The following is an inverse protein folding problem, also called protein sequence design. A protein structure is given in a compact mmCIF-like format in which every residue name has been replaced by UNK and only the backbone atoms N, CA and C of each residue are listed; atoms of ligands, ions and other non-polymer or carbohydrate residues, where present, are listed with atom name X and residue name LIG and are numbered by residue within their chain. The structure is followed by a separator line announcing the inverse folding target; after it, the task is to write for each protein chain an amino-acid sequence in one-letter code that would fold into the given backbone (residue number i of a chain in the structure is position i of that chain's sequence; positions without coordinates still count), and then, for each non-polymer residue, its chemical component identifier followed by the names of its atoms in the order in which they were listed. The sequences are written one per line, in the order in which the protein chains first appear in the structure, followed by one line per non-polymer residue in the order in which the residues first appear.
data_IF_951246535127
#
_entry.id   IF_951246535127
#
_cell.length_a   1.000
_cell.length_b   1.000
_cell.length_c   1.000
_cell.angle_alpha   90.00
_cell.angle_beta   90.00
_cell.angle_gamma   90.00
#
_symmetry.space_group_name_H-M   'P 1'
#
loop_
_entity.id
_entity.type
_entity.pdbx_description
1 polymer ?
#
# COMPACT_ATOMS: atom_id res chain seq x y z
N UNK A 1 5.35 -30.49 45.65
CA UNK A 1 4.21 -30.15 44.89
C UNK A 1 4.36 -28.95 44.09
N UNK A 2 4.42 -29.56 42.87
CA UNK A 2 4.97 -28.44 41.82
C UNK A 2 4.36 -27.60 41.36
N UNK A 3 4.32 -26.07 41.54
CA UNK A 3 3.37 -24.58 40.79
C UNK A 3 2.99 -25.56 39.29
N UNK A 4 2.13 -25.32 39.42
CA UNK A 4 0.90 -24.77 38.09
C UNK A 4 1.21 -23.71 37.36
N UNK A 5 2.50 -23.98 36.53
CA UNK A 5 2.46 -22.73 35.76
C UNK A 5 1.14 -22.62 35.07
N UNK A 6 0.80 -21.64 35.02
CA UNK A 6 -0.73 -20.71 34.40
C UNK A 6 -0.13 -20.85 32.84
N UNK A 7 -0.41 -21.71 31.61
CA UNK A 7 -0.52 -21.28 30.24
C UNK A 7 -1.31 -20.72 30.19
N UNK A 8 -1.00 -19.39 30.39
CA UNK A 8 -1.51 -18.20 29.80
C UNK A 8 -1.37 -18.27 28.12
N UNK A 9 -2.92 -18.58 27.47
CA UNK A 9 -2.69 -18.52 26.17
C UNK A 9 -2.10 -17.48 26.11
N UNK A 10 -0.57 -17.38 25.21
CA UNK A 10 0.20 -16.38 24.93
C UNK A 10 -0.37 -16.10 23.37
N UNK A 11 -1.14 -15.52 23.69
CA UNK A 11 -2.10 -14.65 22.72
C UNK A 11 -1.52 -15.06 21.07
N UNK A 12 -2.33 -15.79 20.49
CA UNK A 12 -1.87 -15.92 18.85
C UNK A 12 -2.44 -14.62 18.42
N UNK A 13 -1.36 -13.72 18.68
CA UNK A 13 -1.07 -12.58 17.82
C UNK A 13 -1.37 -12.46 16.55
N UNK A 14 -2.71 -12.94 16.11
CA UNK A 14 -3.26 -13.35 14.99
C UNK A 14 -2.27 -11.94 14.10
N UNK A 15 -1.56 -12.62 13.18
CA UNK A 15 -0.58 -11.33 12.33
C UNK A 15 -1.52 -11.31 11.60
N UNK A 16 -2.10 -9.97 11.91
CA UNK A 16 -3.71 -9.24 11.07
C UNK A 16 -3.00 -8.63 9.82
N UNK A 17 -2.94 -9.25 8.47
CA UNK A 17 -2.58 -9.02 7.46
C UNK A 17 -2.69 -7.41 7.39
N UNK A 18 -3.97 -6.70 7.98
CA UNK A 18 -3.80 -5.26 7.68
C UNK A 18 -4.02 -5.19 9.14
N UNK A 19 -3.49 -3.90 9.60
CA UNK A 19 -2.75 -3.05 10.64
C UNK A 19 -2.20 -2.04 10.65
N UNK A 20 -1.88 -1.42 11.56
CA UNK A 20 -1.89 0.41 11.76
C UNK A 20 -0.43 0.44 10.77
N UNK A 21 0.71 -0.35 10.91
CA UNK A 21 1.68 -0.53 10.14
C UNK A 21 1.54 -0.87 8.68
N UNK A 22 0.54 -1.16 8.16
CA UNK A 22 0.21 -1.05 6.86
C UNK A 22 -0.66 0.30 6.26
N UNK A 23 -1.74 0.65 7.52
CA UNK A 23 -2.10 1.94 7.10
C UNK A 23 -1.28 2.87 7.07
N UNK A 24 -0.15 3.45 7.76
CA UNK A 24 0.87 4.07 7.69
C UNK A 24 1.40 4.25 6.59
N UNK A 25 1.70 2.91 6.06
CA UNK A 25 2.54 2.54 4.23
C UNK A 25 1.70 3.43 3.61
N UNK A 26 0.50 3.05 3.61
CA UNK A 26 -0.41 3.03 2.51
C UNK A 26 -0.74 4.69 2.63
N UNK A 27 -0.55 5.58 3.75
CA UNK A 27 -0.54 6.86 3.71
C UNK A 27 0.12 7.90 2.99
N UNK A 28 1.46 7.00 3.35
CA UNK A 28 2.57 7.72 3.20
C UNK A 28 2.86 7.04 1.45
N UNK A 29 2.40 6.47 1.05
CA UNK A 29 2.86 6.24 0.07
C UNK A 29 1.57 6.85 -1.35
N UNK A 30 0.61 7.20 -0.44
CA UNK A 30 -0.18 8.31 -1.43
C UNK A 30 -0.08 9.46 -0.88
N UNK A 31 0.51 10.01 -0.23
CA UNK A 31 1.39 11.19 -0.01
C UNK A 31 1.99 11.67 -0.95
N UNK A 32 3.12 10.82 -1.53
CA UNK A 32 4.28 10.79 -2.42
C UNK A 32 3.43 10.56 -3.81
N UNK A 33 2.75 9.59 -3.88
CA UNK A 33 1.82 9.58 -5.37
C UNK A 33 0.81 10.68 -5.80
N UNK A 34 0.12 11.04 -4.61
CA UNK A 34 -1.03 12.01 -5.33
C UNK A 34 0.08 13.65 -5.62
N UNK A 35 0.46 13.76 -4.70
CA UNK A 35 0.92 15.65 -5.00
C UNK A 35 1.63 15.49 -6.34
N UNK A 36 2.28 14.83 -7.03
CA UNK A 36 2.90 15.23 -7.94
C UNK A 36 1.91 14.90 -9.54
N UNK A 37 0.98 13.89 -9.05
CA UNK A 37 0.09 13.46 -9.87
C UNK A 37 -0.71 15.17 -10.36
N UNK A 38 -1.14 15.26 -9.14
CA UNK A 38 -1.98 16.70 -8.94
C UNK A 38 -1.54 18.20 -9.55
N UNK A 39 -0.06 18.09 -9.84
CA UNK A 39 0.49 18.87 -10.08
C UNK A 39 1.20 19.55 -11.48
N UNK A 40 1.91 18.05 -11.65
CA UNK A 40 2.38 17.74 -13.30
C UNK A 40 1.83 16.59 -13.92
N UNK A 41 0.40 16.95 -14.84
CA UNK A 41 0.28 15.80 -15.75
C UNK A 41 1.45 15.51 -17.20
N UNK A 42 2.23 16.40 -17.33
CA UNK A 42 3.33 16.26 -18.24
C UNK A 42 4.06 15.05 -18.05
N UNK A 43 4.17 14.51 -16.49
CA UNK A 43 5.11 13.65 -16.24
C UNK A 43 4.44 12.24 -16.13
N UNK A 44 2.93 12.32 -16.49
CA UNK A 44 2.31 10.90 -16.94
C UNK A 44 3.11 10.00 -17.15
N UNK A 45 4.17 9.78 -18.25
CA UNK A 45 5.01 8.57 -18.72
C UNK A 45 5.91 8.47 -17.77
N UNK A 46 6.78 9.00 -17.16
CA UNK A 46 7.62 8.97 -15.84
C UNK A 46 6.61 8.22 -14.70
N UNK A 47 5.23 8.65 -13.92
CA UNK A 47 4.66 8.04 -13.14
C UNK A 47 4.26 6.64 -13.63
N UNK A 48 4.28 6.10 -15.10
CA UNK A 48 3.57 4.91 -15.37
C UNK A 48 5.04 3.81 -15.26
N UNK A 49 5.89 4.41 -15.19
CA UNK A 49 7.16 3.56 -15.30
C UNK A 49 7.58 3.18 -13.50
N UNK A 50 7.51 4.13 -12.52
CA UNK A 50 7.47 4.15 -11.56
C UNK A 50 6.28 3.64 -10.95
N UNK A 51 5.05 3.36 -11.56
CA UNK A 51 4.26 2.18 -10.67
C UNK A 51 4.22 0.94 -11.04
N UNK A 52 4.91 0.74 -12.51
CA UNK A 52 5.34 -0.31 -12.78
C UNK A 52 6.33 -1.08 -11.35
N UNK A 53 7.70 -0.41 -11.14
CA UNK A 53 8.43 -0.80 -9.95
C UNK A 53 8.00 -0.60 -9.22
N UNK A 54 7.03 0.08 -8.83
CA UNK A 54 6.21 -0.40 -7.02
C UNK A 54 5.71 -1.33 -7.09
N UNK A 55 4.61 -1.99 -8.41
CA UNK A 55 4.28 -2.97 -8.37
C UNK A 55 5.22 -4.38 -8.12
N UNK A 56 5.97 -4.32 -8.94
CA UNK A 56 7.31 -5.37 -8.98
C UNK A 56 7.66 -5.07 -7.14
N UNK A 57 8.24 -4.08 -6.72
CA UNK A 57 8.43 -3.77 -4.97
C UNK A 57 7.36 -4.46 -4.40
N UNK A 58 6.08 -4.34 -4.35
CA UNK A 58 5.04 -4.48 -3.94
C UNK A 58 4.98 -5.85 -3.41
N UNK A 59 5.30 -6.96 -4.72
CA UNK A 59 4.77 -8.39 -5.37
C UNK A 59 5.66 -8.74 -4.53
N UNK A 60 7.41 -8.02 -4.21
CA UNK A 60 8.79 -8.71 -3.78
C UNK A 60 8.14 -9.09 -2.39
N UNK A 61 7.74 -7.73 -1.79
CA UNK A 61 7.11 -7.85 -0.22
C UNK A 61 6.13 -8.66 0.07
N UNK A 62 5.04 -8.54 -0.59
CA UNK A 62 4.45 -9.81 -0.40
C UNK A 62 4.59 -10.97 -0.41
N UNK A 63 5.72 -11.91 -0.73
CA UNK A 63 6.38 -12.50 -1.51
C UNK A 63 7.05 -12.98 0.14
N UNK A 64 8.12 -12.00 0.83
CA UNK A 64 8.52 -11.92 1.94
C UNK A 64 7.72 -12.13 2.97
N UNK A 65 8.07 -13.67 3.49
CA UNK A 65 6.85 -13.51 5.26
C UNK A 65 7.40 -12.37 6.39
N UNK A 66 6.27 -11.99 7.27
CA UNK A 66 6.54 -10.99 8.41
C UNK A 66 6.09 -9.55 8.10
N UNK A 67 6.36 -8.67 8.49
CA UNK A 67 6.19 -7.79 8.65
C UNK A 67 6.20 -6.64 7.13
N UNK A 68 7.43 -7.24 6.39
CA UNK A 68 7.54 -7.03 5.20
C UNK A 68 6.23 -7.24 3.90
N UNK A 69 5.57 -8.46 3.88
CA UNK A 69 4.27 -8.40 3.60
C UNK A 69 3.11 -7.42 3.54
N UNK A 70 3.29 -6.98 4.97
CA UNK A 70 2.08 -5.55 5.20
C UNK A 70 2.51 -4.26 4.43
N UNK A 71 4.32 -4.05 4.50
CA UNK A 71 3.92 -3.14 3.80
C UNK A 71 3.89 -3.08 2.30
N UNK A 72 4.51 -4.23 1.37
CA UNK A 72 4.00 -4.65 0.26
C UNK A 72 2.69 -4.38 0.27
N UNK A 73 1.48 -5.21 0.84
CA UNK A 73 -0.14 -5.03 1.00
C UNK A 73 -0.36 -3.52 0.94
N UNK A 74 0.39 -2.59 1.29
CA UNK A 74 0.29 -1.54 1.53
C UNK A 74 0.66 -0.10 0.49
N UNK A 75 1.87 -0.80 -0.10
CA UNK A 75 2.27 -0.21 -1.51
C UNK A 75 1.52 -0.53 -2.63
N UNK A 76 0.82 -1.61 -2.74
CA UNK A 76 -0.08 -2.10 -3.73
C UNK A 76 -1.56 -1.82 -3.70
N UNK A 77 -1.99 -1.57 -2.43
CA UNK A 77 -3.21 -0.94 -2.36
C UNK A 77 -3.19 1.05 -2.91
N UNK A 78 -2.04 1.74 -1.88
CA UNK A 78 -1.73 3.04 -2.72
C UNK A 78 -1.83 3.06 -4.41
N UNK A 79 -0.88 2.31 -4.70
CA UNK A 79 -0.76 2.03 -6.27
C UNK A 79 -2.40 2.18 -6.92
N UNK A 80 -2.94 0.72 -6.26
CA UNK A 80 -4.50 1.00 -6.63
C UNK A 80 -5.36 2.22 -6.51
N UNK A 81 -5.53 3.14 -5.53
CA UNK A 81 -6.13 4.33 -4.95
C UNK A 81 -5.70 4.89 -6.00
N UNK A 82 -4.47 5.54 -6.19
CA UNK A 82 -4.13 6.37 -7.13
C UNK A 82 -4.39 6.20 -8.43
N UNK A 83 -3.97 5.29 -9.11
CA UNK A 83 -4.63 4.57 -10.79
C UNK A 83 -6.37 4.88 -10.56
N UNK A 84 -7.31 4.70 -9.40
CA UNK A 84 -8.14 4.73 -9.77
C UNK A 84 -8.52 6.35 -9.37
N UNK A 85 -8.01 7.14 -8.49
CA UNK A 85 -8.04 8.40 -8.81
C UNK A 85 -7.72 9.33 -10.17
N UNK A 86 -6.40 8.94 -10.55
CA UNK A 86 -6.12 9.40 -11.84
C UNK A 86 -7.33 8.71 -13.13
N UNK A 87 -7.83 7.98 -13.29
CA UNK A 87 -8.63 7.28 -14.12
C UNK A 87 -9.58 8.15 -13.98
N UNK A 88 -10.47 8.61 -12.87
CA UNK A 88 -11.61 9.05 -12.51
C UNK A 88 -11.13 11.03 -12.92
N UNK A 89 -10.02 11.00 -12.51
CA UNK A 89 -9.42 12.51 -13.23
C UNK A 89 -9.74 12.96 -14.27
N UNK A 90 -9.02 12.12 -15.35
CA UNK A 90 -8.98 11.42 -16.16
C UNK A 90 -10.46 11.44 -17.40
N UNK A 91 -11.30 10.94 -16.96
CA UNK A 91 -13.05 10.54 -17.03
C UNK A 91 -13.37 12.05 -16.74
N UNK A 92 -13.15 12.43 -15.83
CA UNK A 92 -13.64 13.99 -15.47
C UNK A 92 -13.20 14.96 -16.46
N UNK A 93 -11.90 15.58 -16.94
CA UNK A 93 -11.50 15.91 -18.12
C UNK A 93 -12.04 15.69 -19.44
N UNK A 94 -12.45 14.42 -19.45
CA UNK A 94 -13.66 14.00 -21.17
C UNK A 94 -14.77 14.46 -20.94
N UNK A 95 -14.75 14.58 -19.58
CA UNK A 95 -17.07 15.46 -19.84
C UNK A 95 -16.59 16.77 -20.01
N UNK A 96 -16.25 17.64 -19.80
CA UNK A 96 -15.68 19.04 -20.27
C UNK A 96 -15.66 19.16 -20.81
N UNK A 97 -14.99 18.06 -22.06
CA UNK A 97 -15.30 18.88 -23.86
C UNK A 97 -15.87 18.22 -24.68
#
# INVERSE_FOLDING_TARGET
MNSMYSDTPRRAVSSRWFGPATFTTVVVALFFNVIPITVYTTFAIYFVFLYCLELVVAGILILIRGTCRHVGAGIALSVAVVAILTALLLMGTALVE
#
